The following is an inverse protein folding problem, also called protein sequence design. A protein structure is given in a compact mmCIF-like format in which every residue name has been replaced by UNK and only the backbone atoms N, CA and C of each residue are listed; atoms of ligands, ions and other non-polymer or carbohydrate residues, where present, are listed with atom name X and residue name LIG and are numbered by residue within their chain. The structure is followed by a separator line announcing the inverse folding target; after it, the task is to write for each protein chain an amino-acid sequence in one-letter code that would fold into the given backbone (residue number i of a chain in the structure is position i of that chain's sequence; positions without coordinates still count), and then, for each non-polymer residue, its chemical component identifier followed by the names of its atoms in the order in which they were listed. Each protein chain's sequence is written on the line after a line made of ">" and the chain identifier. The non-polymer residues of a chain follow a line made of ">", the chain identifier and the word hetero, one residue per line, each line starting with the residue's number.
data_IF_408766602199
#
_entry.id   IF_408766602199
#
_cell.length_a   1.000
_cell.length_b   1.000
_cell.length_c   1.000
_cell.angle_alpha   90.00
_cell.angle_beta   90.00
_cell.angle_gamma   90.00
#
_symmetry.space_group_name_H-M   'P 1'
#
loop_
_entity.id
_entity.type
_entity.pdbx_description
1 polymer ?
#
# COMPACT_ATOMS: atom_id res chain seq x y z
N UNK A 1 -2.90 4.08 9.83
CA UNK A 1 -2.84 3.16 8.93
C UNK A 1 -1.86 2.96 8.30
N UNK A 2 -0.75 1.89 8.78
CA UNK A 2 0.44 2.03 8.83
C UNK A 2 1.09 2.09 7.35
N UNK A 3 0.72 1.22 6.46
CA UNK A 3 0.71 1.21 4.91
C UNK A 3 0.26 2.28 4.02
N UNK A 4 -0.79 3.00 4.35
CA UNK A 4 -1.21 4.44 3.80
C UNK A 4 -0.27 5.15 4.26
N UNK A 5 0.39 5.46 5.65
CA UNK A 5 1.06 6.33 5.94
C UNK A 5 2.43 6.24 5.33
N UNK A 6 3.07 5.17 5.12
CA UNK A 6 4.39 4.86 4.28
C UNK A 6 4.67 5.47 3.06
N UNK A 7 3.12 5.17 1.97
CA UNK A 7 2.81 5.10 0.92
C UNK A 7 2.88 6.57 0.70
N UNK A 8 1.93 7.31 1.49
CA UNK A 8 2.51 9.06 1.38
C UNK A 8 3.44 9.55 1.59
N UNK A 9 4.27 9.08 2.32
CA UNK A 9 5.93 9.56 2.86
C UNK A 9 6.91 9.05 1.38
N UNK A 10 6.33 8.10 0.21
CA UNK A 10 6.56 7.49 -0.53
C UNK A 10 8.00 6.53 -0.11
N UNK A 11 7.59 6.08 1.12
CA UNK A 11 8.72 4.47 1.14
C UNK A 11 8.68 3.36 0.89
N UNK A 12 9.23 2.61 0.17
CA UNK A 12 8.94 1.58 -0.17
C UNK A 12 8.47 0.47 0.89
N UNK A 13 7.71 -0.78 0.47
CA UNK A 13 7.44 -1.73 1.98
C UNK A 13 7.95 -3.17 1.22
N UNK A 14 8.73 -3.31 2.33
CA UNK A 14 8.79 -5.02 2.90
C UNK A 14 7.99 -5.52 3.53
N UNK A 15 6.85 -6.40 3.35
CA UNK A 15 5.73 -6.86 4.10
C UNK A 15 5.43 -8.39 3.96
N UNK A 16 4.59 -8.96 4.67
CA UNK A 16 4.39 -10.77 4.38
C UNK A 16 3.35 -10.75 3.49
N UNK A 17 3.10 -11.41 2.51
CA UNK A 17 2.32 -11.97 1.71
C UNK A 17 0.68 -12.22 2.05
N UNK A 18 -0.05 -11.01 2.76
CA UNK A 18 -1.18 -11.22 3.25
C UNK A 18 -2.36 -10.25 2.28
N UNK A 19 -3.07 -10.78 1.79
CA UNK A 19 -4.45 -10.49 0.92
C UNK A 19 -4.41 -8.85 1.47
N UNK A 20 -4.86 -8.10 2.28
CA UNK A 20 -4.79 -6.82 2.80
C UNK A 20 -3.66 -6.24 2.54
N UNK A 21 -2.30 -6.50 2.49
CA UNK A 21 -1.14 -5.94 2.00
C UNK A 21 -1.09 -5.89 0.37
N UNK A 22 -1.72 -6.76 -0.31
CA UNK A 22 -1.61 -7.03 -1.96
C UNK A 22 -2.71 -5.92 -1.85
N UNK A 23 -3.92 -5.54 -1.73
CA UNK A 23 -5.26 -4.51 -2.00
C UNK A 23 -4.41 -3.30 -1.79
N UNK A 24 -3.83 -3.14 -0.66
CA UNK A 24 -3.36 -1.69 0.16
C UNK A 24 -2.35 -1.53 -0.91
N UNK A 25 -1.22 -2.08 -0.53
CA UNK A 25 -0.10 -1.74 -1.57
C UNK A 25 0.39 -1.63 -2.82
N UNK A 26 -0.41 -2.90 -3.31
CA UNK A 26 0.10 -3.22 -4.89
C UNK A 26 1.58 -3.20 -4.94
N UNK A 27 1.73 -2.40 -6.33
CA UNK A 27 3.17 -2.61 -6.75
C UNK A 27 4.23 -1.16 -5.60
N UNK A 28 3.92 -0.85 -4.55
CA UNK A 28 4.60 -0.05 -3.65
C UNK A 28 5.42 -0.84 -2.57
N UNK A 29 4.93 -2.15 -2.77
CA UNK A 29 5.85 -3.55 -1.91
C UNK A 29 6.14 -4.61 -2.47
N UNK A 30 7.49 -5.19 -2.03
CA UNK A 30 7.75 -6.47 -2.17
C UNK A 30 7.15 -7.28 -1.08
N UNK A 31 6.70 -8.73 -1.61
CA UNK A 31 5.44 -9.53 -0.48
C UNK A 31 6.33 -10.67 -0.06
N UNK A 32 7.31 -10.63 1.02
CA UNK A 32 7.87 -11.89 1.46
C UNK A 32 6.87 -13.08 1.72
N UNK A 33 7.17 -14.07 1.62
CA UNK A 33 6.68 -15.38 2.41
C UNK A 33 5.87 -15.39 3.70
N UNK A 34 4.72 -15.73 3.71
CA UNK A 34 4.10 -16.21 4.88
C UNK A 34 5.04 -16.69 6.23
N UNK A 35 5.56 -16.02 7.42
CA UNK A 35 6.41 -16.04 8.02
C UNK A 35 7.81 -17.13 7.49
N UNK A 36 8.01 -16.35 6.63
CA UNK A 36 9.74 -16.63 6.01
C UNK A 36 10.61 -15.27 6.52
N UNK A 37 11.46 -15.06 7.87
CA UNK A 37 11.98 -13.91 7.93
C UNK A 37 13.06 -13.81 7.16
N UNK A 38 13.75 -15.48 6.77
CA UNK A 38 14.81 -15.12 5.68
C UNK A 38 14.34 -14.42 4.02
N UNK A 39 13.23 -14.34 3.50
CA UNK A 39 12.96 -14.69 2.35
C UNK A 39 12.73 -12.98 2.99
N UNK A 40 12.06 -12.31 3.70
CA UNK A 40 12.03 -11.27 4.15
C UNK A 40 13.25 -9.95 3.82
N UNK A 41 13.95 -11.08 4.56
CA UNK A 41 15.40 -10.36 5.18
C UNK A 41 16.14 -10.61 3.16
N UNK A 42 16.38 -11.05 2.64
CA UNK A 42 16.43 -10.78 1.25
C UNK A 42 15.86 -9.83 0.36
N UNK A 43 14.34 -9.52 0.76
CA UNK A 43 13.55 -8.70 0.17
C UNK A 43 14.02 -6.80 0.73
N UNK A 44 14.15 -7.03 1.91
CA UNK A 44 15.22 -5.51 2.52
C UNK A 44 16.50 -5.78 1.59
N UNK A 45 17.49 -6.23 1.85
CA UNK A 45 18.54 -6.52 0.88
C UNK A 45 18.31 -5.99 -0.36
N UNK A 46 17.48 -6.86 -1.36
CA UNK A 46 17.22 -6.10 -2.47
C UNK A 46 16.97 -4.82 -2.56
N UNK A 47 15.79 -4.17 -2.30
CA UNK A 47 16.00 -2.77 -1.86
C UNK A 47 16.78 -2.08 -1.43
N UNK A 48 17.93 -2.26 -0.84
CA UNK A 48 18.40 -1.35 -0.61
C UNK A 48 20.18 -1.53 -1.68
N UNK A 49 19.78 -2.44 -2.56
CA UNK A 49 20.68 -2.46 -3.64
C UNK A 49 20.00 -1.66 -4.78
N UNK A 50 18.56 -1.60 -5.02
CA UNK A 50 17.98 -1.21 -6.26
C UNK A 50 17.58 0.10 -5.93
N UNK A 51 18.15 1.30 -6.34
CA UNK A 51 17.67 2.48 -5.53
C UNK A 51 17.01 2.89 -6.77
N UNK A 52 16.73 2.47 -8.20
CA UNK A 52 15.75 2.80 -9.45
C UNK A 52 14.23 1.86 -8.49
N UNK A 53 14.71 0.82 -8.23
CA UNK A 53 13.59 0.33 -7.41
C UNK A 53 12.95 1.08 -6.49
N UNK A 54 13.48 1.21 -5.35
CA UNK A 54 12.95 2.11 -4.10
C UNK A 54 12.30 3.44 -4.68
N UNK A 55 12.63 3.87 -5.71
CA UNK A 55 12.13 5.24 -6.70
C UNK A 55 10.56 5.09 -7.39
N UNK A 56 10.73 3.96 -8.13
CA UNK A 56 9.62 3.46 -8.72
C UNK A 56 8.31 3.44 -7.63
N UNK A 57 8.99 2.26 -6.39
CA UNK A 57 8.18 1.88 -5.71
C UNK A 57 7.46 3.04 -4.65
N UNK A 58 8.47 3.90 -4.14
CA UNK A 58 8.29 5.08 -3.47
C UNK A 58 6.87 6.04 -4.34
N UNK A 59 7.23 6.41 -5.88
CA UNK A 59 6.69 7.44 -6.35
C UNK A 59 5.26 6.31 -6.54
N UNK A 60 5.03 4.96 -7.22
CA UNK A 60 3.79 4.34 -7.06
C UNK A 60 2.43 4.63 -5.78
N UNK A 61 3.51 4.50 -5.01
CA UNK A 61 2.82 4.64 -3.65
C UNK A 61 2.04 5.71 -3.49
N UNK A 62 2.85 6.99 -3.50
CA UNK A 62 2.42 8.00 -3.05
C UNK A 62 1.12 8.49 -4.12
N UNK A 63 1.62 8.32 -5.33
CA UNK A 63 0.26 8.66 -6.22
C UNK A 63 -0.68 8.04 -6.25
N UNK A 64 -1.11 6.60 -5.42
CA UNK A 64 -2.26 5.59 -5.40
C UNK A 64 -2.69 6.33 -3.97
N UNK A 65 -1.43 6.35 -2.65
CA UNK A 65 -2.28 7.85 -1.76
C UNK A 65 -3.06 8.78 -2.20
N UNK A 66 -2.72 9.69 -3.15
CA UNK A 66 -3.30 11.19 -3.77
C UNK A 66 -4.40 10.99 -4.34
N UNK A 67 -4.20 9.71 -5.02
CA UNK A 67 -5.40 10.09 -5.99
C UNK A 67 -6.53 8.87 -6.08
N UNK A 68 -6.65 7.65 -4.73
CA UNK A 68 -7.54 6.56 -4.88
C UNK A 68 -7.49 6.76 -3.32
N UNK A 69 -6.49 6.44 -2.69
CA UNK A 69 -7.29 6.21 -1.08
C UNK A 69 -7.26 7.53 0.10
N UNK A 70 -7.08 9.00 -0.62
CA UNK A 70 -7.28 10.05 -0.19
C UNK A 70 -9.25 10.36 0.66
N UNK A 71 -8.98 10.59 1.58
CA UNK A 71 -10.38 11.12 2.51
C UNK A 71 -11.32 11.59 1.35
N UNK A 72 -11.17 12.30 0.58
CA UNK A 72 -11.96 12.76 -0.88
C UNK A 72 -12.68 11.69 -1.01
N UNK A 73 -11.94 11.11 -1.50
CA UNK A 73 -12.42 9.58 -2.49
C UNK A 73 -13.42 8.58 -1.63
N UNK A 74 -12.97 8.54 -0.37
CA UNK A 74 -13.49 7.70 0.49
C UNK A 74 -15.39 8.26 1.06
N UNK A 75 -15.13 10.07 1.81
CA UNK A 75 -16.17 10.50 1.78
C UNK A 75 -17.55 10.18 0.49
N UNK A 76 -17.56 10.63 -0.19
CA UNK A 76 -19.13 10.25 -1.05
C UNK A 76 -19.58 8.53 -0.99
N UNK A 77 -18.22 7.63 -1.10
CA UNK A 77 -18.71 6.35 -1.20
C UNK A 77 -19.44 5.91 0.22
N UNK A 78 -19.11 6.11 1.44
CA UNK A 78 -19.39 6.18 2.84
C UNK A 78 -20.97 6.71 2.78
N UNK A 79 -20.76 8.15 2.49
CA UNK A 79 -22.00 8.82 1.93
C UNK A 79 -23.24 8.05 1.48
N UNK A 80 -22.66 7.33 0.43
CA UNK A 80 -23.89 6.69 -0.72
C UNK A 80 -24.02 5.31 -0.05
N UNK A 81 -23.13 4.59 0.64
CA UNK A 81 -23.86 3.31 1.46
C UNK A 81 -24.78 3.91 2.61
N UNK A 82 -24.89 5.04 3.10
CA UNK A 82 -25.63 5.21 4.71
C UNK A 82 -26.85 5.36 3.53
N UNK A 83 -26.91 6.61 2.36
CA UNK A 83 -28.03 6.89 1.51
C UNK A 83 -28.77 5.67 1.34
N UNK A 84 -28.00 4.34 0.72
CA UNK A 84 -28.59 3.36 0.04
C UNK A 84 -29.31 2.07 1.48
N UNK A 85 -28.80 2.56 2.76
CA UNK A 85 -29.65 1.93 3.65
C UNK A 85 -31.13 2.42 4.17
N UNK A 86 -30.88 3.72 4.28
CA UNK A 86 -31.73 4.97 4.71
C UNK A 86 -32.79 5.57 3.59
N UNK A 87 -32.68 4.96 2.21
CA UNK A 87 -33.43 5.15 1.15
C UNK A 87 -34.97 3.90 1.04
N UNK A 88 -35.87 4.71 2.12
CA UNK A 88 -37.03 3.95 2.34
C UNK A 88 -37.96 3.25 0.61
#
# INVERSE_FOLDING_TARGET
>A
NKIMEYMALGKPIVQFDLTEGRVSAQDASLYAKENDPVDMALKIVQLLDNQELRQRMGEFGRNRVRNELEWCYEVPKLLAAYDAVFAE
#
